data_IF_895634246776
#
_entry.id   IF_895634246776
#
_cell.length_a   1.000
_cell.length_b   1.000
_cell.length_c   1.000
_cell.angle_alpha   90.00
_cell.angle_beta   90.00
_cell.angle_gamma   90.00
#
_symmetry.space_group_name_H-M   'P 1'
#
loop_
_entity.id
_entity.type
_entity.pdbx_description
1 polymer ?
#
# COMPACT_ATOMS: atom_id res chain seq x y z
N UNK A 1 14.07 -8.81 3.25
CA UNK A 1 14.93 -8.15 4.46
C UNK A 1 16.22 -8.44 4.83
N UNK A 2 16.70 -10.23 4.94
CA UNK A 2 17.86 -11.03 5.37
C UNK A 2 19.04 -10.42 4.32
N UNK A 3 19.30 -9.20 4.06
CA UNK A 3 20.12 -8.46 3.02
C UNK A 3 20.54 -7.50 3.48
N UNK A 4 19.38 -6.84 4.26
CA UNK A 4 20.15 -5.35 4.46
C UNK A 4 21.22 -5.75 5.75
N UNK A 5 21.99 -4.91 6.04
CA UNK A 5 23.09 -4.83 6.45
C UNK A 5 22.20 -4.59 8.09
N UNK A 6 22.83 -5.10 9.72
CA UNK A 6 22.01 -4.71 10.94
C UNK A 6 21.94 -3.22 11.31
N UNK A 7 23.38 -2.64 10.34
CA UNK A 7 23.57 -1.21 10.85
C UNK A 7 22.13 -0.54 10.05
N UNK A 8 22.10 -0.94 8.62
CA UNK A 8 21.21 -0.19 7.76
C UNK A 8 19.64 -0.14 7.90
N UNK A 9 19.42 -1.39 9.20
CA UNK A 9 18.50 -1.63 9.21
C UNK A 9 17.66 -0.82 10.71
N UNK A 10 18.66 -1.18 11.50
CA UNK A 10 18.85 -0.15 12.81
C UNK A 10 18.27 1.25 12.75
N UNK A 11 19.21 2.02 11.86
CA UNK A 11 18.99 3.01 11.05
C UNK A 11 17.62 3.96 10.77
N UNK A 12 16.98 2.67 9.90
CA UNK A 12 15.67 3.00 9.38
C UNK A 12 15.18 2.86 10.69
N UNK A 13 14.82 2.03 11.34
CA UNK A 13 14.26 1.30 12.81
C UNK A 13 14.02 2.60 13.23
N UNK A 14 15.39 3.38 13.69
CA UNK A 14 15.54 4.32 14.69
C UNK A 14 14.92 5.81 14.15
N UNK A 15 14.95 5.65 12.97
CA UNK A 15 14.41 7.08 11.83
C UNK A 15 12.99 7.01 12.19
N UNK A 16 12.68 5.60 12.26
CA UNK A 16 11.16 5.36 12.18
C UNK A 16 10.35 5.83 13.63
N UNK A 17 10.97 5.15 14.30
CA UNK A 17 10.84 5.06 15.73
C UNK A 17 10.83 6.52 16.42
N UNK A 18 11.48 7.39 16.15
CA UNK A 18 11.56 8.57 16.03
C UNK A 18 10.71 10.27 15.70
N UNK A 19 9.52 8.85 14.65
CA UNK A 19 8.53 9.88 13.97
C UNK A 19 7.34 9.70 14.73
N UNK A 20 7.28 9.04 15.50
CA UNK A 20 6.39 8.77 16.22
C UNK A 20 5.90 9.48 17.33
N UNK A 21 4.64 10.62 17.05
CA UNK A 21 4.54 11.36 17.81
C UNK A 21 4.04 11.32 19.19
N UNK A 22 3.43 11.99 19.61
CA UNK A 22 3.49 12.47 21.31
C UNK A 22 2.09 11.32 21.87
N UNK A 23 0.56 11.72 20.98
CA UNK A 23 -0.56 10.69 20.76
C UNK A 23 -0.28 9.24 20.43
N UNK A 24 0.80 9.01 19.95
CA UNK A 24 1.38 7.36 19.22
C UNK A 24 1.31 7.09 18.38
N UNK A 25 0.48 8.08 17.39
CA UNK A 25 0.09 7.91 16.21
C UNK A 25 1.46 8.33 15.27
N UNK A 26 1.44 8.61 13.92
CA UNK A 26 2.74 8.98 13.02
C UNK A 26 1.99 9.61 11.88
N UNK A 27 2.73 11.03 11.57
CA UNK A 27 2.43 11.99 10.40
C UNK A 27 3.05 11.97 9.09
N UNK A 28 2.33 12.52 7.98
CA UNK A 28 3.33 12.48 7.49
C UNK A 28 4.09 13.49 7.17
N UNK A 29 4.50 14.39 6.59
CA UNK A 29 5.27 15.38 5.97
C UNK A 29 4.88 16.93 7.13
N UNK A 30 3.56 17.14 7.35
CA UNK A 30 3.01 17.98 7.39
C UNK A 30 1.42 17.48 8.42
N UNK A 31 0.73 18.23 9.15
CA UNK A 31 -0.22 17.67 10.38
C UNK A 31 -0.12 16.52 11.23
N UNK A 32 -0.68 16.25 12.06
CA UNK A 32 -1.05 15.43 12.83
C UNK A 32 -0.75 14.19 12.55
N UNK A 33 -1.04 13.14 13.36
CA UNK A 33 -0.99 12.11 13.63
C UNK A 33 -2.69 11.33 12.62
N UNK A 34 -2.20 10.51 11.58
CA UNK A 34 -3.27 9.85 11.02
C UNK A 34 -3.29 8.21 10.72
N UNK A 35 -4.37 7.94 10.54
CA UNK A 35 -4.13 6.12 10.44
C UNK A 35 -3.62 5.47 9.49
N UNK A 36 -3.64 6.14 7.72
CA UNK A 36 -2.55 6.36 7.01
C UNK A 36 -1.44 5.49 7.55
N UNK A 37 -0.52 7.34 7.46
CA UNK A 37 1.04 7.42 8.01
C UNK A 37 1.07 6.18 9.30
N UNK A 38 0.41 6.10 9.94
CA UNK A 38 0.64 5.09 11.11
C UNK A 38 0.68 3.62 10.71
N UNK A 39 -0.25 3.81 9.38
CA UNK A 39 -0.05 1.86 9.07
C UNK A 39 1.55 1.70 8.33
N UNK A 40 1.85 2.82 7.57
CA UNK A 40 2.76 2.87 6.94
C UNK A 40 4.24 2.82 7.79
N UNK A 41 4.23 3.17 8.90
CA UNK A 41 5.25 3.39 9.71
C UNK A 41 5.52 1.99 10.79
N UNK A 42 3.77 1.24 10.84
CA UNK A 42 4.08 0.07 11.64
C UNK A 42 4.80 -1.06 10.59
N UNK A 43 3.76 -1.03 9.52
CA UNK A 43 4.63 -2.09 8.25
C UNK A 43 5.78 -2.05 8.09
N UNK A 44 6.52 -0.68 8.21
CA UNK A 44 7.79 -0.53 7.78
C UNK A 44 8.98 -1.45 9.24
N UNK A 45 8.54 -0.96 10.25
CA UNK A 45 8.69 -1.31 11.64
C UNK A 45 9.09 -2.95 11.60
N UNK A 46 7.55 -3.11 11.70
CA UNK A 46 7.49 -4.98 11.01
C UNK A 46 8.52 -5.55 10.28
N UNK A 47 9.07 -5.10 9.40
CA UNK A 47 9.64 -5.47 8.41
C UNK A 47 10.74 -5.24 8.66
N UNK A 48 11.52 -4.22 9.36
CA UNK A 48 12.63 -4.06 10.30
C UNK A 48 13.15 -4.86 11.15
N UNK A 49 12.00 -5.66 11.77
CA UNK A 49 12.13 -6.27 13.15
C UNK A 49 12.44 -5.32 14.29
N UNK A 50 11.90 -3.88 14.33
CA UNK A 50 12.28 -2.68 14.75
C UNK A 50 10.29 -2.39 15.61
N UNK A 51 9.80 -3.33 15.91
CA UNK A 51 8.60 -3.23 16.34
C UNK A 51 8.98 -3.38 17.98
N UNK A 52 8.83 -2.44 18.61
CA UNK A 52 8.93 -2.60 20.29
C UNK A 52 7.59 -2.49 20.86
N UNK A 53 7.77 -2.75 22.25
CA UNK A 53 6.50 -2.96 22.75
C UNK A 53 5.69 -1.25 23.64
N UNK A 54 7.27 -0.44 23.06
CA UNK A 54 6.79 0.75 23.48
C UNK A 54 6.15 1.50 22.53
N UNK A 55 6.42 1.23 21.37
CA UNK A 55 6.20 1.51 19.87
C UNK A 55 4.47 1.22 19.76
N UNK A 56 4.34 -0.55 20.11
CA UNK A 56 2.72 -1.06 19.71
C UNK A 56 1.70 -0.53 20.63
N UNK A 57 2.43 -0.24 22.54
CA UNK A 57 1.51 0.04 23.25
C UNK A 57 0.84 1.48 22.40
N UNK A 58 1.55 2.51 22.68
CA UNK A 58 1.40 3.57 22.14
C UNK A 58 0.59 3.88 21.00
N UNK A 59 0.73 2.89 20.14
CA UNK A 59 -0.01 3.17 18.14
C UNK A 59 -1.40 2.41 18.90
N UNK A 60 -1.12 1.30 19.30
CA UNK A 60 -2.99 0.61 20.35
C UNK A 60 -3.34 1.53 20.80
N UNK A 61 -2.78 2.71 21.19
CA UNK A 61 -3.76 3.64 22.38
C UNK A 61 -4.14 4.98 21.17
N UNK A 62 -3.41 5.41 20.36
CA UNK A 62 -4.11 5.70 19.72
C UNK A 62 -4.94 5.38 18.38
N UNK A 63 -4.67 4.08 17.81
CA UNK A 63 -6.09 3.42 16.98
C UNK A 63 -7.14 3.44 18.09
N UNK A 64 -7.14 3.05 19.10
CA UNK A 64 -9.00 3.03 20.17
C UNK A 64 -9.20 4.36 19.62
N UNK A 65 -8.45 5.11 20.04
CA UNK A 65 -9.10 6.48 20.09
C UNK A 65 -9.73 7.13 18.57
N UNK A 66 -9.12 6.58 17.54
CA UNK A 66 -9.33 6.40 16.10
C UNK A 66 -10.90 5.84 15.67
N UNK A 67 -11.14 4.87 16.81
CA UNK A 67 -12.61 3.91 15.95
C UNK A 67 -13.84 4.49 16.52
N UNK A 68 -14.15 6.27 17.30
CA UNK A 68 -15.14 6.41 17.19
C UNK A 68 -15.01 7.63 16.12
N UNK A 69 -13.86 7.76 15.33
CA UNK A 69 -14.18 8.85 14.24
C UNK A 69 -15.13 8.61 12.93
N UNK A 70 -15.57 9.18 11.88
CA UNK A 70 -16.18 8.72 10.31
C UNK A 70 -14.67 8.33 9.90
N UNK A 71 -14.64 7.61 9.25
CA UNK A 71 -13.68 6.99 9.17
C UNK A 71 -13.63 6.81 7.20
N UNK A 72 -12.75 6.82 6.33
CA UNK A 72 -12.77 6.18 4.84
C UNK A 72 -12.19 5.06 4.52
N UNK A 73 -12.70 4.40 3.67
CA UNK A 73 -11.90 3.02 3.00
C UNK A 73 -10.55 2.92 3.10
N UNK A 74 -9.74 3.74 3.53
CA UNK A 74 -8.64 4.18 3.95
C UNK A 74 -8.03 3.68 4.91
N UNK A 75 -8.92 4.62 5.83
CA UNK A 75 -8.44 3.93 7.30
C UNK A 75 -9.26 3.60 7.94
N UNK A 76 -10.21 2.60 7.52
CA UNK A 76 -10.60 0.90 7.65
C UNK A 76 -9.32 0.35 7.39
N UNK A 77 -8.72 0.31 6.29
CA UNK A 77 -7.86 -0.64 6.04
C UNK A 77 -6.18 -0.45 6.64
N UNK A 78 -5.90 0.91 7.11
CA UNK A 78 -5.27 1.45 7.87
C UNK A 78 -5.20 0.67 9.04
N UNK A 79 -6.32 1.01 9.35
CA UNK A 79 -6.21 0.34 11.44
C UNK A 79 -6.61 -0.97 11.53
N UNK A 80 -7.20 -1.47 10.42
CA UNK A 80 -7.32 -3.39 10.40
C UNK A 80 -5.73 -3.70 10.86
N UNK A 81 -5.12 -3.29 9.54
CA UNK A 81 -3.73 -3.78 9.19
C UNK A 81 -2.95 -3.32 10.34
N UNK A 82 -2.97 -2.01 10.47
CA UNK A 82 -2.07 -1.81 11.98
C UNK A 82 -2.40 -2.22 12.91
N UNK A 83 -3.60 -2.72 13.51
CA UNK A 83 -3.87 -3.50 14.84
C UNK A 83 -3.49 -5.09 14.66
N UNK A 84 -3.40 -5.55 13.33
CA UNK A 84 -3.10 -7.05 13.30
C UNK A 84 -1.37 -6.96 13.09
N UNK A 85 -0.87 -5.90 12.98
CA UNK A 85 0.51 -5.97 13.12
C UNK A 85 1.17 -6.14 14.45
N UNK A 86 0.14 -4.89 15.17
CA UNK A 86 0.97 -4.57 16.69
C UNK A 86 0.27 -6.06 17.47
N UNK A 87 -0.96 -6.61 17.14
CA UNK A 87 -0.97 -8.28 17.64
C UNK A 87 -0.08 -9.26 17.28
N UNK A 88 0.54 -9.11 16.33
CA UNK A 88 1.14 -10.70 15.57
C UNK A 88 2.79 -10.15 16.23
N UNK A 89 3.26 -8.86 16.96
CA UNK A 89 4.31 -8.80 17.65
C UNK A 89 3.99 -8.67 19.17
N UNK A 90 2.64 -9.44 19.46
CA UNK A 90 2.84 -9.56 20.98
C UNK A 90 1.78 -8.38 21.90
N UNK A 91 1.83 -7.25 20.72
CA UNK A 91 1.44 -5.85 21.51
C UNK A 91 -0.23 -6.26 21.48
N UNK A 92 -1.00 -5.10 22.61
CA UNK A 92 -2.07 -5.33 22.74
C UNK A 92 -3.18 -5.23 21.60
N UNK A 93 -4.45 -6.41 22.00
CA UNK A 93 -5.48 -6.01 21.36
C UNK A 93 -6.09 -4.55 21.27
N UNK A 94 -6.11 -4.31 19.79
CA UNK A 94 -7.53 -2.83 19.98
C UNK A 94 -8.70 -2.73 20.27
N UNK A 95 -8.67 -3.71 19.32
CA UNK A 95 -10.45 -4.12 19.56
C UNK A 95 -11.02 -4.94 20.79
N UNK A 96 -10.39 -5.04 21.89
CA UNK A 96 -10.79 -6.01 23.42
C UNK A 96 -12.14 -5.27 23.57
N UNK A 97 -11.75 -4.21 23.39
CA UNK A 97 -13.07 -3.45 24.12
C UNK A 97 -14.41 -3.17 23.42
N UNK A 98 -14.14 -3.76 21.51
CA UNK A 98 -15.31 -3.41 20.94
C UNK A 98 -16.17 -4.62 21.03
N UNK A 99 -17.92 -3.86 20.50
CA UNK A 99 -18.56 -5.00 20.65
C UNK A 99 -18.63 -6.56 19.51
N UNK A 100 -18.84 -7.69 19.88
CA UNK A 100 -18.29 -8.98 19.06
C UNK A 100 -19.00 -8.50 18.10
N UNK A 101 -19.84 -7.81 17.18
CA UNK A 101 -20.33 -7.48 15.63
C UNK A 101 -19.53 -6.57 15.48
N UNK A 102 -18.33 -6.52 16.18
CA UNK A 102 -17.57 -5.06 14.70
C UNK A 102 -17.29 -5.55 13.52
N UNK A 103 -16.93 -6.49 13.26
CA UNK A 103 -16.48 -7.05 11.90
C UNK A 103 -17.75 -6.73 10.75
N UNK A 104 -18.75 -7.61 11.30
CA UNK A 104 -19.83 -6.97 10.48
C UNK A 104 -20.35 -5.74 9.88
N UNK A 105 -20.31 -4.94 11.16
CA UNK A 105 -20.77 -3.63 11.30
C UNK A 105 -19.42 -2.67 10.47
N UNK A 106 -18.16 -2.89 10.09
CA UNK A 106 -16.85 -2.65 9.04
C UNK A 106 -17.36 -3.22 8.18
N UNK A 107 -17.97 -4.45 7.67
CA UNK A 107 -18.30 -4.71 6.19
C UNK A 107 -19.47 -4.23 5.73
N UNK A 108 -20.45 -4.23 6.27
CA UNK A 108 -21.44 -3.19 6.41
C UNK A 108 -21.35 -1.55 6.31
N UNK A 109 -20.35 -0.90 6.92
CA UNK A 109 -19.81 0.25 6.52
C UNK A 109 -19.47 0.50 5.20
N UNK A 110 -18.68 -0.85 4.71
CA UNK A 110 -17.56 -0.75 3.63
C UNK A 110 -18.84 -0.35 2.14
N UNK A 111 -20.07 -1.17 2.82
CA UNK A 111 -20.85 -1.91 1.34
C UNK A 111 -21.67 -0.23 1.30
N UNK A 112 -21.11 0.42 2.15
CA UNK A 112 -22.14 2.26 1.59
C UNK A 112 -21.28 2.97 0.74
N UNK A 113 -20.21 2.44 0.65
CA UNK A 113 -19.00 3.25 -0.48
C UNK A 113 -19.17 2.86 -1.85
N UNK A 114 -19.58 1.56 -1.72
CA UNK A 114 -20.07 0.68 -3.72
C UNK A 114 -20.80 1.91 -4.61
N UNK A 115 -20.20 1.67 -5.53
CA UNK A 115 -21.03 2.60 -6.57
C UNK A 115 -21.47 1.89 -7.09
N UNK A 116 -22.21 2.05 -8.40
CA UNK A 116 -23.52 1.43 -9.26
C UNK A 116 -22.44 1.10 -10.43
N UNK A 117 -21.30 1.32 -11.06
CA UNK A 117 -20.14 0.69 -11.82
C UNK A 117 -19.97 -0.54 -11.01
N UNK A 118 -20.00 -1.23 -9.85
CA UNK A 118 -19.46 -2.22 -9.23
C UNK A 118 -18.00 -1.93 -8.27
N UNK A 119 -17.44 -1.04 -8.68
CA UNK A 119 -16.20 -0.66 -7.55
C UNK A 119 -16.36 -0.02 -6.60
N UNK A 120 -15.88 0.41 -5.69
CA UNK A 120 -15.72 1.54 -4.32
C UNK A 120 -14.91 2.46 -4.13
N UNK A 121 -15.61 3.92 -4.26
CA UNK A 121 -15.01 4.71 -3.81
C UNK A 121 -14.59 5.51 -2.77
N UNK A 122 -14.22 6.55 -2.87
CA UNK A 122 -13.34 7.36 -1.42
C UNK A 122 -14.54 7.93 -0.44
N UNK A 123 -15.46 7.98 -1.05
CA UNK A 123 -17.22 8.72 -0.62
C UNK A 123 -18.17 8.01 -0.90
N UNK A 124 -19.36 7.94 0.37
CA UNK A 124 -20.68 6.77 0.00
C UNK A 124 -21.24 8.08 -1.15
N UNK A 125 -22.43 6.84 -1.76
CA UNK A 125 -23.10 8.04 -3.05
C UNK A 125 -21.95 8.46 -3.79
N UNK A 126 -21.38 8.08 -4.25
CA UNK A 126 -20.58 8.03 -5.55
C UNK A 126 -20.63 7.74 -6.54
N UNK A 127 -20.78 8.26 -7.47
CA UNK A 127 -21.38 7.51 -9.06
C UNK A 127 -20.29 6.56 -9.55
N UNK A 128 -19.19 6.87 -9.68
CA UNK A 128 -17.97 5.70 -10.23
C UNK A 128 -16.84 5.67 -9.26
N UNK A 129 -16.51 4.33 -9.36
CA UNK A 129 -15.49 3.49 -8.34
C UNK A 129 -14.11 3.85 -8.97
N UNK A 130 -12.97 4.19 -7.89
CA UNK A 130 -11.73 3.87 -7.56
C UNK A 130 -11.13 2.43 -7.87
N UNK A 131 -10.14 2.40 -8.79
CA UNK A 131 -9.34 1.13 -8.88
C UNK A 131 -8.81 0.44 -7.24
N UNK A 132 -7.74 2.10 -6.90
CA UNK A 132 -7.43 1.82 -5.52
C UNK A 132 -8.58 1.66 -4.49
N UNK A 133 -9.86 1.86 -4.39
CA UNK A 133 -10.57 1.90 -3.41
C UNK A 133 -11.00 0.90 -2.88
N UNK A 134 -11.01 0.03 -4.76
CA UNK A 134 -12.07 -1.40 -4.98
C UNK A 134 -10.71 -2.45 -4.36
N UNK A 135 -9.68 -2.07 -4.12
CA UNK A 135 -8.44 -2.83 -4.02
C UNK A 135 -8.44 -2.66 -2.60
N UNK A 136 -8.42 -1.52 -1.55
CA UNK A 136 -8.47 -1.52 -0.57
C UNK A 136 -9.59 -2.32 0.40
N UNK A 137 -10.56 -2.29 -0.24
CA UNK A 137 -11.74 -3.06 0.42
C UNK A 137 -11.38 -4.40 0.09
N UNK A 138 -11.42 -4.73 -0.67
CA UNK A 138 -10.99 -6.21 -1.10
C UNK A 138 -10.10 -6.80 -0.34
N UNK A 139 -8.99 -5.77 0.52
CA UNK A 139 -8.19 -6.01 1.73
C UNK A 139 -8.47 -6.12 2.83
N UNK A 140 -9.46 -4.98 2.78
CA UNK A 140 -10.18 -5.20 4.17
C UNK A 140 -10.96 -6.43 4.44
N UNK A 141 -11.60 -6.46 3.26
CA UNK A 141 -12.41 -8.23 3.26
C UNK A 141 -11.57 -9.13 4.08
N UNK A 142 -10.60 -9.42 3.27
CA UNK A 142 -9.29 -10.70 3.73
C UNK A 142 -9.14 -10.56 4.91
N UNK A 143 -8.65 -9.29 5.47
CA UNK A 143 -8.34 -9.07 6.97
C UNK A 143 -9.66 -9.36 8.03
N UNK A 144 -10.77 -9.21 7.58
CA UNK A 144 -11.88 -9.29 8.45
C UNK A 144 -12.26 -10.67 8.22
N UNK A 145 -11.36 -11.44 7.29
CA UNK A 145 -11.85 -13.27 7.43
C UNK A 145 -13.24 -13.22 6.37
N UNK A 146 -13.79 -12.39 5.31
CA UNK A 146 -15.20 -12.10 5.06
C UNK A 146 -14.74 -12.10 3.76
N UNK A 147 -16.15 -13.02 2.81
CA UNK A 147 -16.27 -12.35 1.50
C UNK A 147 -16.52 -11.13 0.85
N UNK A 148 -16.32 -11.04 0.08
CA UNK A 148 -16.09 -9.80 -1.00
C UNK A 148 -18.03 -10.16 -0.99
N UNK A 149 -19.10 -9.17 -0.81
CA UNK A 149 -20.14 -9.28 -1.54
C UNK A 149 -20.60 -9.33 -2.78
N UNK A 150 -21.40 -9.50 -3.76
CA UNK A 150 -21.12 -9.20 -5.23
C UNK A 150 -20.14 -9.31 -5.94
N UNK A 151 -19.17 -10.39 -5.63
CA UNK A 151 -17.44 -10.13 -6.16
C UNK A 151 -17.34 -10.13 -7.56
N UNK A 152 -18.41 -11.05 -8.48
CA UNK A 152 -18.38 -10.47 -9.89
C UNK A 152 -18.89 -9.25 -10.45
N UNK A 153 -19.44 -8.17 -9.89
CA UNK A 153 -19.70 -6.86 -9.94
C UNK A 153 -18.00 -5.83 -10.01
N UNK A 154 -17.01 -6.65 -8.65
CA UNK A 154 -15.94 -6.04 -8.63
C UNK A 154 -14.72 -6.63 -10.12
N UNK A 155 -15.35 -7.61 -10.02
CA UNK A 155 -14.27 -8.11 -11.40
C UNK A 155 -14.80 -7.85 -13.05
N UNK A 156 -16.09 -7.31 -12.89
CA UNK A 156 -16.56 -6.73 -13.80
C UNK A 156 -15.91 -5.28 -14.01
N UNK A 157 -15.90 -4.65 -12.76
CA UNK A 157 -15.60 -3.22 -12.84
C UNK A 157 -14.39 -3.12 -12.91
N UNK A 158 -13.13 -4.10 -12.36
CA UNK A 158 -11.85 -4.28 -12.46
C UNK A 158 -11.53 -4.19 -14.33
N UNK A 159 -12.18 -5.35 -14.71
CA UNK A 159 -11.92 -5.74 -16.02
C UNK A 159 -12.48 -4.22 -16.85
N UNK A 160 -13.17 -3.63 -16.42
CA UNK A 160 -13.56 -2.32 -17.71
C UNK A 160 -12.64 -0.80 -17.78
N UNK A 161 -11.90 -1.52 -16.78
CA UNK A 161 -10.46 -0.78 -16.52
C UNK A 161 -9.42 -0.93 -17.49
N UNK A 162 -8.77 -2.13 -17.93
CA UNK A 162 -8.01 -2.65 -18.55
C UNK A 162 -7.74 -1.25 -20.18
N UNK A 163 -7.28 -1.43 -20.25
CA UNK A 163 -6.21 -0.56 -22.27
C UNK A 163 -5.52 -0.93 -22.66
N UNK A 164 -5.52 -0.93 -24.05
CA UNK A 164 -5.28 -1.72 -25.04
C UNK A 164 -3.57 -1.94 -24.93
N UNK A 165 -2.93 -1.25 -24.08
CA UNK A 165 -1.68 -1.37 -23.65
C UNK A 165 -1.25 -2.09 -22.79
N UNK A 166 -2.01 -3.19 -22.52
CA UNK A 166 -2.37 -3.71 -21.20
C UNK A 166 -2.41 -3.15 -19.76
N UNK A 167 -2.06 -2.16 -19.47
CA UNK A 167 -2.32 -1.73 -18.39
C UNK A 167 -3.57 -0.97 -17.75
N UNK A 168 -3.93 -0.76 -16.49
CA UNK A 168 -5.56 -0.34 -15.98
C UNK A 168 -5.30 1.27 -15.74
N UNK A 169 -6.22 1.49 -15.61
CA UNK A 169 -6.67 3.11 -15.39
C UNK A 169 -7.35 3.07 -14.15
N UNK A 170 -7.68 4.35 -13.12
CA UNK A 170 -7.71 4.72 -11.86
C UNK A 170 -9.16 4.88 -11.87
N UNK A 171 -9.39 5.57 -12.80
CA UNK A 171 -11.31 5.76 -13.20
C UNK A 171 -11.91 5.39 -14.53
N UNK A 172 -13.07 5.50 -14.85
CA UNK A 172 -13.49 4.94 -16.32
C UNK A 172 -12.81 6.24 -17.05
N UNK A 173 -13.21 7.19 -17.16
CA UNK A 173 -13.12 8.72 -18.10
C UNK A 173 -11.61 8.88 -18.33
N UNK A 174 -10.62 8.05 -17.75
CA UNK A 174 -9.10 8.17 -17.96
C UNK A 174 -8.89 7.15 -19.43
N UNK A 175 -8.03 7.82 -19.91
CA UNK A 175 -7.18 7.00 -21.14
C UNK A 175 -6.11 6.42 -20.91
N UNK A 176 -5.38 6.88 -19.88
CA UNK A 176 -3.88 6.17 -19.85
C UNK A 176 -3.52 5.45 -19.08
N UNK A 177 -3.46 4.39 -18.80
CA UNK A 177 -2.72 3.17 -17.54
C UNK A 177 -2.10 4.19 -16.99
N UNK A 178 -1.83 3.63 -15.87
CA UNK A 178 -0.49 3.99 -14.71
C UNK A 178 -0.68 2.66 -13.85
N UNK A 179 1.08 2.53 -13.51
CA UNK A 179 1.70 1.81 -12.33
C UNK A 179 0.75 1.30 -11.36
N UNK A 180 0.07 2.18 -10.80
CA UNK A 180 -0.38 2.18 -9.38
C UNK A 180 -1.43 1.63 -9.50
N UNK A 181 -2.67 1.86 -10.90
CA UNK A 181 -3.75 1.36 -10.90
C UNK A 181 -3.69 -0.15 -11.35
N UNK A 182 -2.52 -0.26 -11.84
CA UNK A 182 -2.47 -1.58 -12.36
C UNK A 182 -2.10 -2.07 -11.35
N UNK A 183 -1.21 -1.95 -10.93
CA UNK A 183 -0.83 -2.97 -9.53
C UNK A 183 -2.08 -3.84 -8.47
N UNK A 184 -3.31 -1.85 -8.59
CA UNK A 184 -4.30 -2.72 -7.78
C UNK A 184 -5.05 -3.70 -8.14
N UNK A 185 -5.41 -3.39 -9.35
CA UNK A 185 -6.15 -3.69 -10.66
C UNK A 185 -5.62 -5.87 -10.46
N UNK A 186 -4.34 -5.92 -11.06
CA UNK A 186 -3.94 -7.43 -10.60
C UNK A 186 -4.59 -8.27 -9.33
N UNK A 187 -4.28 -7.32 -7.75
CA UNK A 187 -4.47 -7.45 -6.61
C UNK A 187 -5.46 -7.92 -6.78
N UNK A 188 -6.54 -6.82 -7.25
CA UNK A 188 -7.81 -7.13 -7.02
C UNK A 188 -8.74 -8.59 -7.69
N UNK A 189 -7.88 -8.59 -8.73
CA UNK A 189 -8.51 -10.20 -9.90
C UNK A 189 -7.83 -11.18 -8.72
N UNK A 190 -6.37 -11.35 -8.14
CA UNK A 190 -6.08 -12.14 -7.33
C UNK A 190 -6.46 -12.52 -6.38
N UNK A 191 -7.22 -11.69 -5.55
CA UNK A 191 -7.74 -12.03 -4.46
C UNK A 191 -9.20 -12.72 -4.89
N UNK A 192 -9.50 -12.05 -6.06
CA UNK A 192 -11.07 -12.59 -6.29
C UNK A 192 -10.51 -13.95 -6.71
N UNK A 193 -9.97 -14.90 -7.38
CA UNK A 193 -8.97 -15.81 -8.40
C UNK A 193 -10.13 -15.61 -9.49
N UNK A 194 -9.41 -14.30 -10.19
CA UNK A 194 -10.06 -14.19 -11.67
C UNK A 194 -9.66 -13.38 -12.19
N UNK A 195 -7.88 -13.75 -11.99
CA UNK A 195 -6.78 -12.72 -13.25
C UNK A 195 -6.60 -13.55 -14.02
N UNK A 196 -6.89 -13.10 -15.56
CA UNK A 196 -6.92 -13.29 -17.09
C UNK A 196 -5.36 -13.72 -16.97
N UNK A 197 -4.92 -14.51 -18.31
CA UNK A 197 -3.38 -14.08 -19.11
C UNK A 197 -2.52 -12.78 -18.72
N UNK A 198 -1.75 -12.83 -18.15
CA UNK A 198 -0.55 -11.35 -17.70
C UNK A 198 0.11 -11.17 -18.51
N UNK A 199 -0.11 -11.51 -19.47
CA UNK A 199 1.36 -11.22 -20.32
C UNK A 199 0.86 -9.66 -21.04
N UNK A 200 0.11 -9.17 -21.32
CA UNK A 200 -0.31 -8.08 -21.57
C UNK A 200 0.44 -6.90 -19.90
N UNK A 201 -0.06 -7.04 -19.51
CA UNK A 201 0.31 -6.64 -18.09
C UNK A 201 1.44 -6.55 -17.55
N UNK A 202 2.25 -7.67 -17.95
CA UNK A 202 3.77 -7.93 -17.54
C UNK A 202 4.33 -7.31 -18.45
N UNK A 203 3.80 -6.91 -19.84
CA UNK A 203 4.37 -6.07 -21.12
C UNK A 203 4.15 -4.70 -20.55
N UNK A 204 2.97 -4.04 -20.62
CA UNK A 204 2.77 -2.57 -19.76
C UNK A 204 4.29 -2.39 -18.67
N UNK A 205 4.17 -3.12 -17.46
CA UNK A 205 4.61 -2.71 -16.51
C UNK A 205 6.43 -3.19 -16.91
N UNK A 206 6.84 -3.90 -17.72
CA UNK A 206 7.82 -4.36 -18.35
C UNK A 206 8.62 -2.85 -19.01
N UNK A 207 7.35 -1.89 -19.65
CA UNK A 207 7.56 -0.68 -20.08
C UNK A 207 7.86 0.46 -19.27
N UNK A 208 7.81 0.34 -17.90
CA UNK A 208 7.58 1.53 -17.01
C UNK A 208 9.07 2.08 -16.36
N UNK A 209 10.02 1.08 -16.64
CA UNK A 209 11.08 1.67 -15.90
C UNK A 209 11.43 2.95 -16.86
N UNK A 210 12.22 3.79 -15.60
CA UNK A 210 12.91 5.33 -16.26
C UNK A 210 14.28 5.20 -16.71
N UNK A 211 14.91 6.39 -17.23
CA UNK A 211 16.36 6.39 -17.31
C UNK A 211 16.80 6.45 -15.85
N UNK A 212 16.22 6.37 -15.29
CA UNK A 212 16.89 6.85 -13.63
C UNK A 212 16.92 4.86 -12.98
N UNK A 213 16.04 4.19 -13.47
CA UNK A 213 15.89 2.64 -13.21
C UNK A 213 14.94 2.76 -12.37
N UNK A 214 13.92 3.38 -11.75
CA UNK A 214 12.90 3.29 -10.99
C UNK A 214 11.82 3.41 -12.21
N UNK A 215 10.43 2.84 -11.40
CA UNK A 215 9.43 3.16 -12.59
C UNK A 215 8.60 4.63 -12.32
N UNK A 216 8.28 4.78 -13.43
CA UNK A 216 7.26 5.92 -13.72
C UNK A 216 5.63 5.68 -13.09
N UNK A 217 5.11 6.54 -12.83
CA UNK A 217 3.53 6.12 -12.93
C UNK A 217 2.66 6.34 -14.04
N UNK A 218 3.33 6.97 -14.95
CA UNK A 218 2.58 6.08 -16.31
C UNK A 218 3.48 6.65 -17.66
N UNK A 219 3.17 6.26 -18.98
CA UNK A 219 4.02 6.65 -19.61
C UNK A 219 4.45 8.00 -19.84
N UNK A 220 3.69 9.26 -19.80
CA UNK A 220 4.53 10.70 -19.88
C UNK A 220 4.78 10.86 -18.74
N UNK A 221 4.81 10.51 -17.16
CA UNK A 221 5.13 10.73 -16.25
C UNK A 221 7.51 10.72 -16.83
N UNK A 222 7.88 12.42 -16.44
CA UNK A 222 9.42 12.30 -17.09
C UNK A 222 10.23 11.33 -15.69
N UNK A 223 9.76 11.42 -14.68
CA UNK A 223 10.46 10.74 -13.42
C UNK A 223 10.12 9.61 -13.21
N UNK A 224 10.64 9.05 -12.52
CA UNK A 224 10.27 7.62 -11.34
C UNK A 224 9.75 8.39 -10.11
N UNK A 225 9.35 7.63 -9.38
CA UNK A 225 8.75 7.57 -7.92
C UNK A 225 8.97 6.49 -7.17
N UNK A 226 9.36 6.03 -6.36
CA UNK A 226 9.09 4.92 -5.43
C UNK A 226 7.52 4.16 -4.92
N UNK A 227 6.79 4.89 -5.10
CA UNK A 227 5.59 4.35 -4.85
C UNK A 227 5.14 3.60 -6.48
N UNK A 228 5.38 4.05 -7.40
CA UNK A 228 5.29 3.61 -9.15
C UNK A 228 6.80 2.38 -8.71
N UNK A 229 7.68 2.70 -8.58
CA UNK A 229 8.85 1.61 -8.43
C UNK A 229 8.05 0.26 -7.70
N UNK A 230 7.76 0.16 -6.54
CA UNK A 230 7.39 -0.32 -5.26
C UNK A 230 6.25 -1.47 -5.83
N UNK A 231 5.00 -0.96 -6.03
CA UNK A 231 3.66 -1.14 -6.95
C UNK A 231 4.23 -1.97 -8.04
N UNK A 232 5.19 -1.41 -9.07
CA UNK A 232 5.46 -2.18 -10.42
C UNK A 232 6.11 -3.34 -10.05
N UNK A 233 7.51 -3.03 -8.96
CA UNK A 233 8.13 -4.61 -8.94
C UNK A 233 7.21 -5.33 -8.17
N UNK A 234 6.49 -5.11 -7.08
CA UNK A 234 5.79 -6.20 -6.14
C UNK A 234 4.78 -6.74 -7.07
N UNK A 235 4.35 -6.25 -8.15
CA UNK A 235 3.30 -7.13 -9.24
C UNK A 235 3.72 -7.92 -9.66
N UNK A 236 4.98 -7.41 -10.37
CA UNK A 236 6.12 -8.25 -11.41
C UNK A 236 6.51 -9.53 -10.59
N UNK A 237 7.00 -9.46 -9.53
CA UNK A 237 7.47 -10.31 -8.66
C UNK A 237 6.25 -11.66 -8.37
N UNK A 238 5.15 -10.77 -8.22
CA UNK A 238 4.08 -11.77 -7.86
C UNK A 238 3.18 -12.96 -8.90
N UNK A 239 3.58 -11.90 -10.11
CA UNK A 239 3.35 -12.52 -11.28
C UNK A 239 4.52 -13.27 -11.63
N UNK A 240 5.82 -13.32 -10.84
CA UNK A 240 7.30 -14.42 -11.18
C UNK A 240 7.75 -13.63 -12.63
N UNK A 241 7.71 -12.14 -13.20
CA UNK A 241 8.33 -11.63 -13.99
C UNK A 241 9.35 -10.63 -13.89
N UNK A 242 9.91 -10.40 -12.56
CA UNK A 242 11.21 -9.57 -12.02
C UNK A 242 12.41 -9.62 -13.57
N UNK A 243 12.31 -10.98 -13.93
CA UNK A 243 13.36 -10.63 -14.93
C UNK A 243 13.15 -10.05 -16.32
N UNK A 244 11.93 -9.49 -16.58
CA UNK A 244 11.66 -8.95 -17.08
C UNK A 244 11.79 -7.21 -17.21
N UNK A 245 12.59 -6.95 -16.21
CA UNK A 245 13.23 -5.56 -16.02
C UNK A 245 14.73 -5.66 -15.70
N UNK A 246 15.58 -4.60 -15.33
CA UNK A 246 16.78 -4.16 -15.13
C UNK A 246 16.58 -3.98 -13.44
N UNK A 247 17.27 -5.08 -12.75
CA UNK A 247 16.67 -5.17 -11.43
C UNK A 247 17.98 -4.54 -10.90
N UNK A 248 19.58 -4.57 -11.61
CA UNK A 248 20.18 -3.82 -10.99
C UNK A 248 20.04 -2.53 -11.24
N UNK A 249 19.34 -1.72 -12.24
CA UNK A 249 19.02 -0.09 -12.11
C UNK A 249 18.30 -0.31 -11.08
N UNK A 250 16.86 -0.76 -10.78
CA UNK A 250 15.97 -0.20 -9.48
C UNK A 250 16.59 -0.48 -8.69
N UNK A 251 17.82 -1.28 -8.26
CA UNK A 251 18.65 -1.20 -6.65
C UNK A 251 18.99 -0.08 -6.64
N UNK A 252 19.67 0.51 -7.62
CA UNK A 252 20.61 1.74 -7.66
C UNK A 252 19.77 2.62 -7.61
N UNK A 253 18.75 2.59 -8.37
CA UNK A 253 17.56 4.29 -7.98
C UNK A 253 17.30 3.80 -6.31
N UNK A 254 16.76 2.67 -6.05
CA UNK A 254 16.09 3.21 -4.87
C UNK A 254 17.19 3.63 -3.78
N UNK A 255 18.42 2.98 -4.23
CA UNK A 255 19.69 2.95 -3.24
C UNK A 255 20.38 4.91 -3.04
N UNK A 256 19.70 5.60 -4.42
CA UNK A 256 20.06 6.66 -4.52
C UNK A 256 19.10 7.52 -3.58
N UNK A 257 17.99 7.03 -3.31
CA UNK A 257 16.73 8.00 -2.73
C UNK A 257 16.91 7.70 -1.20
N UNK A 258 17.53 6.81 -1.08
CA UNK A 258 17.96 6.23 0.43
C UNK A 258 19.12 7.92 1.48
N UNK A 259 18.64 7.75 2.81
CA UNK A 259 19.57 8.79 3.30
C UNK A 259 19.91 8.30 4.43
N UNK A 260 21.28 8.89 4.66
CA UNK A 260 22.24 8.85 5.70
C UNK A 260 21.58 8.20 6.99
N UNK A 261 20.71 9.21 7.64
CA UNK A 261 19.66 8.89 8.96
C UNK A 261 18.72 8.32 8.85
N UNK A 262 18.78 7.74 7.77
CA UNK A 262 17.30 6.56 7.60
C UNK A 262 16.38 7.45 7.00
N UNK A 263 15.51 6.86 5.98
CA UNK A 263 13.97 7.23 5.67
C UNK A 263 14.88 7.56 4.04
N UNK A 264 14.04 7.38 3.60
CA UNK A 264 13.92 7.81 2.14
C UNK A 264 13.07 8.97 1.13
N UNK A 265 13.77 9.50 0.23
CA UNK A 265 12.89 10.17 -0.46
C UNK A 265 11.45 9.64 -1.70
N UNK A 266 10.68 10.46 -1.68
CA UNK A 266 9.73 10.21 -2.80
C UNK A 266 10.47 9.59 -3.94
N UNK A 267 11.39 10.53 -4.56
CA UNK A 267 11.61 10.62 -6.19
C UNK A 267 13.48 11.02 -6.19
N UNK A 268 13.80 11.45 -7.48
CA UNK A 268 15.09 12.44 -7.52
C UNK A 268 14.55 13.73 -7.63
N UNK A 269 13.69 14.14 -7.63
CA UNK A 269 12.80 15.67 -7.37
C UNK A 269 12.78 16.01 -6.21
N UNK A 270 12.31 14.98 -5.44
CA UNK A 270 11.79 15.44 -3.77
C UNK A 270 12.90 15.19 -3.04
N UNK A 271 12.89 16.95 -2.43
CA UNK A 271 14.14 16.77 -1.28
C UNK A 271 13.45 16.20 0.60
N UNK A 272 12.10 15.71 0.46
CA UNK A 272 11.78 15.64 1.96
C UNK A 272 11.79 14.06 2.04
N UNK A 273 11.75 13.73 2.81
CA UNK A 273 11.43 12.08 3.34
C UNK A 273 9.98 11.97 4.28
N UNK A 274 9.53 11.03 4.55
CA UNK A 274 8.49 10.30 5.43
C UNK A 274 8.16 8.67 5.97
N UNK A 275 7.48 8.56 6.37
CA UNK A 275 6.88 7.21 6.74
C UNK A 275 6.44 6.60 5.19
N UNK A 276 6.02 7.24 4.64
CA UNK A 276 5.44 5.94 3.42
C UNK A 276 6.31 6.23 2.62
N UNK A 277 7.24 6.90 1.88
CA UNK A 277 8.17 6.70 0.83
C UNK A 277 9.32 5.98 1.88
N UNK A 278 9.30 5.55 2.93
CA UNK A 278 10.46 4.58 4.20
C UNK A 278 9.81 3.69 3.87
N UNK A 279 8.79 3.72 3.32
CA UNK A 279 8.03 2.07 3.25
C UNK A 279 8.10 1.15 1.80
N UNK A 280 8.30 2.39 0.90
CA UNK A 280 8.21 2.02 0.01
C UNK A 280 9.68 1.57 -0.64
N UNK A 281 10.58 2.48 -0.75
CA UNK A 281 12.02 2.07 -0.58
C UNK A 281 12.48 0.51 0.33
N UNK A 282 12.08 0.58 1.29
CA UNK A 282 12.32 -0.64 1.65
C UNK A 282 11.50 -1.76 1.92
N UNK A 283 10.55 -1.94 1.18
CA UNK A 283 9.95 -2.48 -0.05
C UNK A 283 10.75 -3.12 -0.85
N UNK A 284 11.22 -2.09 -1.88
CA UNK A 284 11.72 -2.33 -3.16
C UNK A 284 13.07 -3.19 -3.22
N UNK A 285 14.06 -2.75 -1.47
CA UNK A 285 15.07 -3.49 -1.32
C UNK A 285 15.05 -4.62 -1.08
N UNK A 286 13.68 -4.89 -0.41
CA UNK A 286 13.55 -6.25 0.32
C UNK A 286 13.12 -7.34 -0.78
N UNK A 287 12.24 -6.82 -1.88
CA UNK A 287 12.22 -7.66 -3.35
C UNK A 287 13.54 -7.93 -3.75
N UNK A 288 14.16 -7.06 -3.88
CA UNK A 288 15.54 -7.01 -4.39
C UNK A 288 16.26 -8.01 -3.92
N UNK A 289 16.37 -8.37 -2.85
CA UNK A 289 16.57 -9.48 -1.99
C UNK A 289 17.55 -10.57 -1.87
N UNK A 290 16.20 -11.13 -3.29
CA UNK A 290 16.07 -12.09 -3.17
C UNK A 290 15.78 -13.10 -2.06
N UNK A 291 15.35 -14.34 -2.85
CA UNK A 291 14.57 -15.56 -1.17
C UNK A 291 16.11 -15.43 -0.27
#
# INVERSE_FOLDING_TARGET
MSRLSDESRERHATYLRNQQNSDGGFSGREGGSDLYYTGFALRSLAVLGGLTNDVTDRAADFLRQSLTQEASVVDFFSLLYAALLIQLNGGPDVFASSAPDWPERVAATLETFRTPDGGYAKTPGSHAGSTYHTFLVCLTYQLLNKTLPRSEDAVQFVRSRQREDGGYVEISPMRRSGTNPTAAAVGILQILDALPSTDAVIGFLAGMPSIEGGFRANDRAPLADLLSTFTGLWTLHQLQALPRVDLAAVRRYAQSLELPGGGFRGGSWDMGKDVEYTFYGLGVLGLLAGP
#
